data_IF_560599983982
#
_entry.id   IF_560599983982
#
_cell.length_a   1.000
_cell.length_b   1.000
_cell.length_c   1.000
_cell.angle_alpha   90.00
_cell.angle_beta   90.00
_cell.angle_gamma   90.00
#
_symmetry.space_group_name_H-M   'P 1'
#
loop_
_entity.id
_entity.type
_entity.pdbx_description
1 polymer ?
#
# COMPACT_ATOMS: atom_id res chain seq x y z
N UNK A 1 -1.63 8.55 -48.01
CA UNK A 1 -2.13 9.47 -47.21
C UNK A 1 -1.37 9.12 -45.35
N UNK A 2 -1.14 10.73 -45.37
CA UNK A 2 -0.25 10.77 -44.03
C UNK A 2 -1.25 9.99 -42.75
N UNK A 3 -0.31 8.81 -42.35
CA UNK A 3 -0.92 8.46 -41.17
C UNK A 3 -1.45 9.02 -39.67
N UNK A 4 -2.16 9.54 -39.15
CA UNK A 4 -2.22 10.21 -38.29
C UNK A 4 -1.23 10.62 -37.17
N UNK A 5 -0.73 11.71 -37.14
CA UNK A 5 0.35 11.89 -35.99
C UNK A 5 -0.38 11.79 -34.79
N UNK A 6 -0.39 11.23 -33.77
CA UNK A 6 -1.08 11.34 -32.23
C UNK A 6 0.05 11.14 -30.86
N UNK A 7 -0.54 12.60 -30.04
CA UNK A 7 0.22 12.96 -29.17
C UNK A 7 -0.08 12.15 -27.85
N UNK A 8 1.33 11.16 -27.14
CA UNK A 8 0.75 10.55 -26.14
C UNK A 8 -0.32 10.98 -25.12
N UNK A 9 -0.03 11.97 -24.52
CA UNK A 9 -1.02 12.29 -24.03
C UNK A 9 -2.15 12.40 -23.93
N UNK A 10 -3.42 12.59 -25.17
CA UNK A 10 -4.12 12.43 -26.35
C UNK A 10 -4.68 11.13 -25.45
N UNK A 11 -3.97 9.94 -26.07
CA UNK A 11 -4.01 8.59 -25.49
C UNK A 11 -4.55 8.32 -24.53
N UNK A 12 -3.86 8.89 -23.39
CA UNK A 12 -4.26 8.43 -21.87
C UNK A 12 -5.72 8.31 -21.42
N UNK A 13 -6.32 7.27 -21.30
CA UNK A 13 -8.09 7.29 -20.98
C UNK A 13 -8.64 7.11 -22.23
N UNK A 14 -8.09 7.11 -23.42
CA UNK A 14 -8.52 6.85 -23.97
C UNK A 14 -9.30 5.44 -24.62
N UNK A 15 -11.11 5.42 -24.89
CA UNK A 15 -11.57 3.88 -24.77
C UNK A 15 -11.02 3.03 -26.16
N UNK A 16 -10.93 1.81 -25.95
CA UNK A 16 -10.45 0.61 -26.97
C UNK A 16 -11.80 -0.14 -27.03
N UNK A 17 -11.57 0.09 -28.55
CA UNK A 17 -13.11 -0.86 -28.92
C UNK A 17 -12.72 -2.24 -30.15
N UNK A 18 -13.40 -3.63 -29.81
CA UNK A 18 -13.23 -4.24 -30.86
C UNK A 18 -13.99 -4.10 -32.09
N UNK A 19 -13.56 -4.71 -32.35
CA UNK A 19 -14.10 -4.32 -34.62
C UNK A 19 -15.70 -4.21 -34.54
N UNK A 20 -16.35 -4.94 -33.60
CA UNK A 20 -17.69 -5.31 -33.70
C UNK A 20 -18.21 -3.90 -32.92
N UNK A 21 -17.61 -3.50 -32.08
CA UNK A 21 -18.18 -1.70 -30.89
C UNK A 21 -17.74 -2.29 -29.92
N UNK A 22 -17.96 -3.20 -29.12
CA UNK A 22 -17.46 -3.72 -27.66
C UNK A 22 -16.64 -3.02 -27.49
N UNK A 23 -16.77 -2.30 -26.10
CA UNK A 23 -16.04 -1.58 -24.99
C UNK A 23 -14.36 -3.18 -24.23
N UNK A 24 -13.30 -2.58 -24.87
CA UNK A 24 -12.56 -3.96 -24.48
C UNK A 24 -11.87 -3.08 -22.84
N UNK A 25 -11.82 -1.58 -23.06
CA UNK A 25 -10.74 -1.20 -21.46
C UNK A 25 -10.32 0.15 -21.95
N UNK A 26 -9.70 0.67 -21.01
CA UNK A 26 -8.88 2.25 -21.50
C UNK A 26 -7.35 2.16 -21.53
N UNK A 27 -6.60 2.85 -22.15
CA UNK A 27 -5.22 2.95 -22.39
C UNK A 27 -4.95 3.85 -21.05
N UNK A 28 -3.94 3.20 -20.37
CA UNK A 28 -2.68 3.91 -19.62
C UNK A 28 -1.84 4.30 -20.12
N UNK A 29 -1.30 3.92 -20.98
CA UNK A 29 -0.04 4.09 -21.47
C UNK A 29 0.61 3.63 -22.67
N UNK A 30 1.79 3.96 -23.04
CA UNK A 30 2.43 3.59 -24.68
C UNK A 30 3.63 3.14 -24.33
N UNK A 31 3.99 1.96 -24.84
CA UNK A 31 4.89 1.36 -24.51
C UNK A 31 5.90 1.29 -25.45
N UNK A 32 7.24 2.16 -25.36
CA UNK A 32 8.48 1.99 -26.65
C UNK A 32 9.98 1.26 -26.59
N UNK A 33 10.00 0.88 -27.26
CA UNK A 33 11.78 0.30 -26.85
C UNK A 33 12.99 1.12 -28.08
N UNK A 34 13.87 1.56 -27.18
CA UNK A 34 15.00 2.02 -27.81
C UNK A 34 15.40 1.35 -28.90
N UNK A 35 15.69 2.40 -29.79
CA UNK A 35 17.04 1.93 -30.84
C UNK A 35 18.24 2.50 -31.11
N UNK A 36 19.01 1.68 -31.78
CA UNK A 36 20.76 2.38 -31.22
C UNK A 36 20.67 3.54 -32.58
N UNK A 37 20.24 4.14 -33.59
CA UNK A 37 20.46 4.86 -34.51
C UNK A 37 19.12 5.40 -34.67
N UNK A 38 17.79 5.02 -34.21
CA UNK A 38 16.68 5.19 -34.91
C UNK A 38 15.61 5.66 -33.61
N UNK A 39 14.68 7.03 -33.81
CA UNK A 39 14.01 7.00 -32.54
C UNK A 39 13.06 5.47 -32.18
N UNK A 40 12.83 5.91 -31.06
CA UNK A 40 12.06 5.05 -30.43
C UNK A 40 10.89 3.99 -30.68
N UNK A 41 10.56 2.89 -30.74
CA UNK A 41 9.37 2.13 -31.71
C UNK A 41 8.85 1.93 -30.47
N UNK A 42 7.59 1.83 -30.86
CA UNK A 42 6.10 2.03 -30.10
C UNK A 42 6.27 0.78 -30.56
N UNK A 43 5.58 -0.25 -29.46
CA UNK A 43 5.50 -1.67 -29.51
C UNK A 43 4.02 -2.09 -28.74
N UNK A 44 3.31 -1.50 -28.29
CA UNK A 44 1.93 -1.18 -27.49
C UNK A 44 1.66 -0.21 -26.86
N UNK A 45 0.45 -0.26 -26.63
CA UNK A 45 -0.61 0.01 -25.54
C UNK A 45 -0.59 -0.93 -23.71
N UNK A 46 -0.84 0.11 -23.38
CA UNK A 46 -0.75 -0.66 -22.42
C UNK A 46 -2.63 -0.42 -21.66
N UNK A 47 -3.19 -1.19 -21.33
CA UNK A 47 -4.79 -1.24 -21.53
C UNK A 47 -4.93 -1.61 -20.11
N UNK A 48 -6.04 -0.70 -19.26
CA UNK A 48 -6.97 -1.29 -18.55
C UNK A 48 -7.96 -1.86 -18.95
N UNK A 49 -7.90 -2.94 -18.22
CA UNK A 49 -9.98 -4.00 -18.48
C UNK A 49 -9.90 -3.79 -17.33
N UNK A 50 -11.74 -3.61 -17.09
CA UNK A 50 -12.05 -4.22 -16.00
C UNK A 50 -12.08 -5.80 -15.44
N UNK A 51 -11.75 -5.88 -14.41
CA UNK A 51 -11.81 -6.87 -13.58
C UNK A 51 -9.89 -7.66 -14.07
N UNK A 52 -9.33 -7.06 -14.93
CA UNK A 52 -7.76 -7.28 -15.01
C UNK A 52 -6.97 -6.25 -14.68
N UNK A 53 -6.51 -6.13 -14.24
CA UNK A 53 -5.45 -5.19 -13.63
C UNK A 53 -5.07 -4.05 -14.49
N UNK A 54 -4.41 -4.62 -15.63
CA UNK A 54 -3.59 -3.98 -16.70
C UNK A 54 -2.67 -5.30 -17.61
N UNK A 55 -3.56 -4.85 -18.83
CA UNK A 55 -2.72 -6.05 -20.19
C UNK A 55 -2.36 -5.05 -21.16
N UNK A 56 -1.24 -6.04 -21.84
CA UNK A 56 -0.61 -5.61 -22.94
C UNK A 56 -1.58 -5.65 -24.46
N UNK A 57 -1.66 -4.35 -25.18
CA UNK A 57 -2.09 -4.23 -26.51
C UNK A 57 -1.36 -4.21 -27.18
N UNK A 58 -0.47 -5.15 -28.38
CA UNK A 58 0.36 -5.00 -29.23
C UNK A 58 -0.07 -4.16 -30.21
N UNK A 59 0.91 -2.45 -30.59
CA UNK A 59 0.09 -1.84 -31.64
C UNK A 59 -0.11 -2.26 -33.21
N UNK A 60 0.86 -3.33 -33.88
CA UNK A 60 -0.14 -3.84 -34.47
C UNK A 60 -1.10 -4.81 -34.56
N UNK A 61 -1.99 -4.54 -33.42
CA UNK A 61 -3.41 -4.86 -33.17
C UNK A 61 -4.23 -3.85 -33.23
N UNK A 62 -3.78 -2.65 -33.53
CA UNK A 62 -4.58 -0.92 -33.71
C UNK A 62 -4.55 -1.00 -35.16
N UNK A 63 -5.54 -0.73 -35.29
CA UNK A 63 -6.40 -0.44 -37.32
C UNK A 63 -6.68 1.03 -37.31
N UNK A 64 -7.25 1.78 -36.11
CA UNK A 64 -7.30 2.78 -36.00
C UNK A 64 -7.30 3.45 -34.62
N UNK A 65 -6.80 4.86 -34.30
CA UNK A 65 -6.28 6.08 -33.53
C UNK A 65 -7.17 6.90 -33.91
N UNK A 66 -8.17 7.42 -33.62
CA UNK A 66 -8.84 8.33 -34.09
C UNK A 66 -9.50 9.66 -32.83
N UNK A 67 -10.12 10.48 -32.61
CA UNK A 67 -9.97 11.63 -32.06
C UNK A 67 -11.36 11.04 -30.57
N UNK A 68 -10.47 10.49 -29.33
CA UNK A 68 -10.80 9.68 -28.51
C UNK A 68 -11.52 8.16 -28.74
N UNK A 69 -11.30 7.59 -29.67
CA UNK A 69 -11.03 6.40 -29.68
C UNK A 69 -10.06 5.17 -30.08
N UNK A 70 -9.72 4.23 -29.69
CA UNK A 70 -9.04 3.07 -30.58
C UNK A 70 -9.46 2.25 -30.58
N UNK A 71 -9.63 1.46 -32.12
CA UNK A 71 -9.95 0.61 -32.96
C UNK A 71 -8.79 -0.87 -32.56
N UNK A 72 -9.08 -2.03 -32.00
CA UNK A 72 -8.24 -3.29 -32.59
C UNK A 72 -8.95 -4.16 -33.07
N UNK A 73 -8.07 -4.93 -33.59
CA UNK A 73 -8.64 -6.47 -34.60
C UNK A 73 -9.14 -7.25 -33.53
N UNK A 74 -9.72 -7.20 -32.64
CA UNK A 74 -10.29 -7.84 -31.53
C UNK A 74 -10.08 -8.95 -30.55
N UNK A 75 -8.50 -9.51 -31.07
CA UNK A 75 -7.78 -10.27 -30.20
C UNK A 75 -6.81 -9.80 -28.76
N UNK A 76 -7.33 -9.89 -27.97
CA UNK A 76 -6.10 -9.32 -26.88
C UNK A 76 -5.74 -10.17 -25.96
N UNK A 77 -4.26 -10.35 -25.39
CA UNK A 77 -3.86 -10.69 -25.04
C UNK A 77 -4.43 -10.90 -23.57
N UNK A 78 -5.18 -11.62 -22.47
CA UNK A 78 -5.62 -11.08 -21.07
C UNK A 78 -4.84 -11.40 -20.03
N UNK A 79 -3.44 -11.44 -20.22
CA UNK A 79 -2.40 -11.51 -19.47
C UNK A 79 -1.78 -10.82 -18.80
N UNK A 80 -1.73 -10.37 -17.62
CA UNK A 80 -1.57 -9.18 -16.93
C UNK A 80 -0.10 -8.67 -17.61
N UNK A 81 -0.28 -7.06 -17.99
CA UNK A 81 1.10 -6.57 -18.46
C UNK A 81 2.11 -6.73 -17.42
N UNK A 82 3.50 -7.08 -17.56
CA UNK A 82 4.56 -7.47 -16.98
C UNK A 82 5.84 -6.69 -18.11
N UNK A 83 6.45 -5.31 -17.31
CA UNK A 83 7.55 -5.20 -18.33
C UNK A 83 8.77 -5.63 -18.41
N UNK A 84 9.12 -5.81 -19.78
CA UNK A 84 10.16 -6.47 -19.88
C UNK A 84 11.65 -5.62 -20.27
N UNK A 85 12.42 -6.26 -20.19
CA UNK A 85 13.76 -5.47 -20.14
C UNK A 85 14.10 -4.79 -21.18
N UNK A 86 14.05 -3.57 -21.06
CA UNK A 86 14.19 -2.80 -22.40
C UNK A 86 12.93 -2.17 -22.75
N UNK A 87 12.33 -1.99 -22.48
CA UNK A 87 10.75 -1.50 -22.59
C UNK A 87 10.51 -0.28 -21.69
N UNK A 88 10.50 0.87 -22.44
CA UNK A 88 9.65 2.28 -21.58
C UNK A 88 8.66 2.64 -21.72
N UNK A 89 7.70 2.91 -20.52
CA UNK A 89 6.87 3.43 -20.69
C UNK A 89 6.86 4.84 -20.55
N UNK A 90 5.96 5.35 -21.59
CA UNK A 90 6.05 6.89 -22.00
C UNK A 90 5.82 7.89 -21.01
N UNK A 91 4.52 7.31 -20.72
CA UNK A 91 4.02 8.56 -19.38
C UNK A 91 4.64 7.76 -17.72
N UNK A 92 4.78 6.97 -17.54
CA UNK A 92 5.22 7.04 -16.60
C UNK A 92 6.95 7.28 -16.71
N UNK A 93 7.76 6.73 -17.93
CA UNK A 93 9.14 7.13 -17.69
C UNK A 93 9.75 8.11 -18.88
N UNK A 94 9.26 8.16 -19.41
CA UNK A 94 9.53 9.55 -20.87
C UNK A 94 9.19 10.68 -20.33
N UNK A 95 8.24 11.41 -19.83
CA UNK A 95 7.39 12.51 -19.75
C UNK A 95 8.09 13.12 -18.32
N UNK A 96 7.96 14.52 -18.41
CA UNK A 96 9.15 14.48 -17.36
C UNK A 96 10.51 14.80 -17.60
N UNK A 97 11.68 14.02 -18.61
CA UNK A 97 12.63 13.52 -18.11
C UNK A 97 13.22 14.81 -19.04
N UNK A 98 14.38 15.32 -18.48
CA UNK A 98 15.00 16.62 -18.68
C UNK A 98 15.65 16.14 -20.34
N UNK A 99 16.51 16.70 -21.45
CA UNK A 99 16.83 16.94 -22.43
C UNK A 99 17.86 17.85 -22.71
N UNK A 100 18.91 17.36 -23.51
CA UNK A 100 19.84 18.36 -23.75
C UNK A 100 19.84 18.99 -25.37
N UNK A 101 19.98 19.85 -25.60
CA UNK A 101 19.83 20.38 -27.43
C UNK A 101 20.85 19.81 -27.96
N UNK A 102 21.11 18.73 -29.18
CA UNK A 102 22.23 18.40 -29.59
C UNK A 102 23.24 19.70 -30.46
N UNK A 103 22.07 21.18 -30.47
CA UNK A 103 22.98 21.92 -31.20
C UNK A 103 23.47 22.93 -30.27
N UNK A 104 23.47 22.66 -28.97
CA UNK A 104 23.81 23.61 -27.87
C UNK A 104 23.11 23.97 -27.03
N UNK A 105 21.61 24.43 -27.23
CA UNK A 105 20.62 25.29 -26.99
C UNK A 105 20.41 24.97 -25.33
N UNK A 106 20.81 24.50 -25.09
CA UNK A 106 20.22 24.71 -23.45
C UNK A 106 19.74 22.82 -23.30
N UNK A 107 19.00 23.06 -21.79
CA UNK A 107 18.19 21.90 -21.49
C UNK A 107 16.93 22.59 -21.83
N UNK A 108 15.79 21.44 -21.63
CA UNK A 108 14.03 21.14 -21.66
C UNK A 108 13.84 20.10 -21.33
N UNK A 109 12.65 20.03 -20.68
CA UNK A 109 12.24 18.98 -20.19
C UNK A 109 10.57 18.32 -21.07
N UNK A 110 10.55 17.09 -21.32
CA UNK A 110 9.67 16.62 -22.30
C UNK A 110 8.33 17.01 -21.44
N UNK A 111 7.39 17.46 -22.01
CA UNK A 111 5.96 17.51 -21.89
C UNK A 111 4.97 16.60 -22.55
N UNK A 112 5.26 16.10 -23.92
CA UNK A 112 4.55 15.41 -24.62
C UNK A 112 5.75 14.53 -25.83
N UNK A 113 4.69 13.99 -25.82
CA UNK A 113 5.70 12.49 -27.28
C UNK A 113 4.43 12.50 -28.44
N UNK A 114 4.59 12.63 -29.81
CA UNK A 114 4.15 12.27 -30.67
C UNK A 114 4.36 11.10 -31.18
N UNK A 115 3.56 10.42 -31.43
CA UNK A 115 3.73 8.71 -32.16
C UNK A 115 3.44 8.95 -33.68
N UNK A 116 3.92 8.14 -34.32
CA UNK A 116 3.61 8.66 -35.79
C UNK A 116 3.69 6.93 -36.63
N UNK A 117 3.09 6.39 -37.57
CA UNK A 117 3.11 5.05 -37.97
C UNK A 117 4.05 6.03 -39.22
N UNK A 118 5.09 5.27 -39.58
CA UNK A 118 5.97 5.00 -40.48
C UNK A 118 6.10 4.53 -42.01
N UNK A 119 6.53 5.17 -43.16
CA UNK A 119 5.96 4.65 -44.45
C UNK A 119 6.31 2.79 -44.15
N UNK A 120 6.90 2.28 -43.56
CA UNK A 120 6.95 0.86 -43.18
C UNK A 120 5.80 0.03 -42.30
N UNK A 121 5.14 0.45 -42.13
CA UNK A 121 3.89 0.35 -41.08
C UNK A 121 4.58 0.03 -39.71
N UNK A 122 5.88 0.18 -39.41
CA UNK A 122 6.05 0.45 -38.02
C UNK A 122 5.57 2.23 -37.16
N UNK A 123 5.40 1.11 -35.89
CA UNK A 123 4.84 3.25 -34.99
C UNK A 123 6.18 3.37 -34.12
N UNK A 124 6.94 4.92 -34.62
CA UNK A 124 7.44 5.29 -33.75
C UNK A 124 7.27 6.66 -33.22
N UNK A 125 8.10 6.89 -32.57
CA UNK A 125 8.34 8.28 -31.71
C UNK A 125 9.20 9.37 -32.85
N UNK A 126 7.67 10.23 -33.67
CA UNK A 126 8.26 11.19 -34.47
C UNK A 126 8.83 12.71 -33.93
N UNK A 127 8.16 13.13 -32.75
CA UNK A 127 8.59 14.50 -32.11
C UNK A 127 7.92 14.15 -30.87
N UNK A 128 8.77 15.70 -30.03
CA UNK A 128 8.75 15.90 -28.39
C UNK A 128 8.26 17.12 -28.38
N UNK A 129 7.12 17.27 -27.54
CA UNK A 129 7.13 18.67 -26.90
C UNK A 129 7.87 19.02 -25.92
N UNK A 130 8.81 19.79 -25.94
CA UNK A 130 9.78 20.37 -24.79
C UNK A 130 9.34 21.75 -24.56
N UNK A 131 9.61 21.79 -23.32
CA UNK A 131 10.08 22.99 -22.09
C UNK A 131 11.03 23.43 -21.86
N UNK A 132 11.86 24.57 -22.29
CA UNK A 132 12.86 24.98 -21.80
C UNK A 132 12.57 25.66 -20.26
N UNK A 133 13.94 25.82 -19.59
CA UNK A 133 13.73 26.65 -17.89
C UNK A 133 13.20 27.57 -18.23
N UNK A 134 12.57 28.11 -16.90
CA UNK A 134 11.96 29.64 -16.97
C UNK A 134 13.59 30.55 -16.84
N UNK A 135 13.07 31.96 -18.24
CA UNK A 135 14.22 32.95 -18.02
C UNK A 135 13.90 33.81 -16.91
N UNK A 136 14.02 33.92 -16.05
CA UNK A 136 13.57 35.29 -14.76
C UNK A 136 13.31 34.66 -13.60
N UNK A 137 13.27 35.75 -12.62
CA UNK A 137 12.84 35.63 -11.29
C UNK A 137 11.36 35.25 -10.89
N UNK A 138 10.57 35.80 -11.78
CA UNK A 138 8.70 35.36 -11.21
C UNK A 138 8.21 34.22 -11.19
N UNK A 139 7.45 34.14 -9.62
CA UNK A 139 7.06 32.53 -9.69
C UNK A 139 6.32 32.10 -10.55
N UNK A 140 5.35 32.66 -11.31
CA UNK A 140 4.49 32.46 -12.30
C UNK A 140 4.72 32.20 -13.94
N UNK A 141 6.37 32.59 -13.89
CA UNK A 141 6.71 32.12 -15.30
C UNK A 141 6.82 31.22 -16.05
N UNK A 142 6.23 30.37 -16.84
CA UNK A 142 6.46 29.10 -17.30
C UNK A 142 7.46 29.37 -18.28
N UNK A 143 8.50 28.05 -18.64
CA UNK A 143 9.15 28.40 -19.97
C UNK A 143 8.91 28.27 -20.94
N UNK A 144 9.34 28.52 -22.27
CA UNK A 144 9.03 28.62 -23.55
C UNK A 144 9.30 26.84 -23.92
N UNK A 145 7.68 27.02 -24.35
CA UNK A 145 7.93 25.46 -25.42
C UNK A 145 7.71 25.50 -26.82
N UNK A 146 8.29 24.43 -27.44
CA UNK A 146 9.10 23.77 -28.95
C UNK A 146 8.54 22.46 -28.97
N UNK A 147 8.46 22.33 -29.82
CA UNK A 147 8.39 21.03 -30.78
C UNK A 147 9.88 20.78 -31.37
N UNK A 148 10.21 19.20 -30.72
CA UNK A 148 12.02 18.88 -31.58
C UNK A 148 11.58 17.11 -32.10
N UNK A 149 12.55 16.76 -32.84
CA UNK A 149 12.44 15.17 -33.10
C UNK A 149 13.32 14.80 -32.24
N UNK A 150 13.20 13.77 -31.96
CA UNK A 150 14.00 12.76 -31.02
C UNK A 150 15.75 12.76 -31.45
N UNK A 151 16.23 13.28 -33.08
CA UNK A 151 17.09 13.49 -33.33
C UNK A 151 18.08 14.75 -32.85
N UNK A 152 16.92 15.98 -32.14
CA UNK A 152 17.51 16.84 -32.08
C UNK A 152 18.11 17.08 -30.74
N UNK A 153 17.71 16.63 -29.62
CA UNK A 153 17.99 16.31 -28.52
C UNK A 153 18.28 15.05 -27.64
N UNK A 154 19.69 14.81 -27.09
CA UNK A 154 19.85 13.96 -26.33
C UNK A 154 19.24 14.02 -24.76
N UNK A 155 19.25 12.43 -23.87
CA UNK A 155 19.16 12.29 -23.34
C UNK A 155 19.85 12.71 -21.94
N UNK A 156 19.81 13.55 -21.06
CA UNK A 156 21.17 13.24 -19.71
C UNK A 156 20.52 12.55 -18.94
N UNK A 157 20.74 11.09 -18.96
CA UNK A 157 21.01 10.08 -18.32
C UNK A 157 22.32 9.61 -18.02
N UNK A 158 22.71 9.10 -17.13
CA UNK A 158 23.38 7.78 -16.37
C UNK A 158 21.83 7.26 -16.22
N UNK A 159 21.93 5.85 -17.20
CA UNK A 159 21.06 5.16 -16.97
C UNK A 159 20.10 5.18 -15.71
N UNK A 160 18.90 5.25 -15.43
CA UNK A 160 18.14 5.15 -14.33
C UNK A 160 17.25 5.93 -13.59
N UNK A 161 17.72 7.66 -13.99
CA UNK A 161 16.96 8.83 -13.60
C UNK A 161 15.73 9.09 -14.25
N UNK A 162 14.41 8.50 -14.38
CA UNK A 162 13.33 8.78 -14.08
C UNK A 162 12.14 9.72 -13.10
N UNK A 163 11.71 10.86 -13.32
CA UNK A 163 10.95 11.85 -12.84
C UNK A 163 11.52 12.75 -11.19
N UNK A 164 10.68 13.75 -11.58
CA UNK A 164 11.28 14.28 -9.81
C UNK A 164 10.04 13.77 -9.22
N UNK A 165 10.12 13.02 -7.58
CA UNK A 165 9.92 12.65 -6.37
C UNK A 165 8.39 13.34 -6.64
N UNK A 166 8.67 14.60 -6.91
CA UNK A 166 7.35 15.75 -6.53
C UNK A 166 6.25 15.27 -7.27
N UNK A 167 6.63 14.81 -8.69
CA UNK A 167 5.60 14.81 -9.51
C UNK A 167 4.37 13.15 -9.23
N UNK A 168 5.73 12.53 -8.81
CA UNK A 168 5.43 10.82 -8.49
C UNK A 168 4.29 11.12 -6.80
N UNK A 169 5.03 12.12 -6.32
CA UNK A 169 3.50 12.10 -5.02
C UNK A 169 2.28 12.86 -5.34
N UNK A 170 2.69 13.85 -5.81
CA UNK A 170 1.09 14.22 -6.47
C UNK A 170 0.17 13.66 -7.46
N UNK A 171 0.89 12.14 -7.91
CA UNK A 171 0.24 11.25 -8.89
C UNK A 171 -0.54 9.94 -7.53
N UNK A 172 0.52 9.92 -6.51
CA UNK A 172 -0.15 8.74 -5.49
C UNK A 172 -0.57 9.16 -4.33
N UNK A 173 -0.41 10.77 -4.23
CA UNK A 173 -1.50 11.61 -2.94
C UNK A 173 -2.64 10.92 -2.32
N UNK A 174 -3.58 10.70 -3.21
CA UNK A 174 -4.72 9.85 -3.64
C UNK A 174 -4.99 8.55 -2.99
N UNK A 175 -3.82 7.62 -3.21
CA UNK A 175 -3.63 6.10 -2.61
C UNK A 175 -3.57 5.95 -1.42
N UNK A 176 -4.42 4.58 -1.42
CA UNK A 176 -4.61 4.56 -0.20
C UNK A 176 -3.02 4.22 0.98
N UNK A 177 -2.75 3.84 2.27
CA UNK A 177 -1.39 3.39 2.54
C UNK A 177 -1.14 1.92 1.81
N UNK A 178 -1.88 0.99 2.19
CA UNK A 178 -1.33 -0.11 1.34
C UNK A 178 -0.91 -0.14 -0.19
N UNK A 179 -1.56 0.72 -0.27
CA UNK A 179 -1.75 0.54 -2.32
C UNK A 179 -0.73 1.45 -2.67
N UNK A 180 -0.04 2.96 -1.76
CA UNK A 180 1.17 3.24 -2.09
C UNK A 180 2.99 2.14 -1.62
N UNK A 181 2.16 1.36 -0.48
CA UNK A 181 3.57 0.43 0.08
C UNK A 181 4.17 -0.49 -1.29
N UNK A 182 2.62 -1.37 -1.70
CA UNK A 182 2.93 -1.85 -2.91
C UNK A 182 3.30 -1.07 -3.97
N UNK A 183 2.71 -0.12 -4.56
CA UNK A 183 3.44 0.94 -5.63
C UNK A 183 4.95 1.34 -5.22
N UNK A 184 5.42 1.58 -4.33
CA UNK A 184 7.10 1.76 -3.98
C UNK A 184 7.71 0.86 -3.85
N UNK A 185 6.91 -0.46 -3.60
CA UNK A 185 8.05 -1.98 -3.44
C UNK A 185 7.90 -2.31 -4.58
N UNK A 186 7.34 -1.98 -5.49
CA UNK A 186 7.86 -1.92 -7.30
C UNK A 186 8.63 -1.01 -8.01
N UNK A 187 8.71 -0.32 -7.37
CA UNK A 187 9.99 0.76 -7.99
C UNK A 187 11.60 -0.13 -7.48
N UNK A 188 12.11 0.04 -8.54
CA UNK A 188 13.73 -0.37 -7.93
C UNK A 188 14.16 0.72 -6.78
N UNK A 189 15.34 -0.09 -5.44
CA UNK A 189 15.28 0.40 -4.33
C UNK A 189 15.97 1.99 -4.28
N UNK A 190 16.95 2.26 -5.24
CA UNK A 190 17.27 3.71 -5.20
C UNK A 190 15.84 4.95 -5.42
N UNK A 191 15.41 4.45 -5.96
CA UNK A 191 13.95 5.46 -6.40
C UNK A 191 12.85 5.10 -5.52
N UNK A 192 12.88 4.08 -5.04
CA UNK A 192 12.06 4.03 -3.45
C UNK A 192 12.72 4.87 -2.28
N UNK A 193 13.76 4.96 -2.11
CA UNK A 193 13.97 5.69 -1.13
C UNK A 193 14.07 7.17 -1.92
N UNK A 194 14.72 7.60 -3.11
CA UNK A 194 13.76 8.73 -3.19
C UNK A 194 12.94 9.55 -3.04
N UNK A 195 11.91 8.87 -3.57
CA UNK A 195 10.33 8.68 -3.30
C UNK A 195 10.10 8.41 -1.60
N UNK A 196 10.27 7.78 -0.41
CA UNK A 196 10.40 8.29 0.62
C UNK A 196 10.86 9.08 1.23
N UNK A 197 11.98 9.50 1.14
CA UNK A 197 12.58 10.82 1.53
C UNK A 197 11.62 12.23 0.73
N UNK A 198 10.76 12.40 0.03
CA UNK A 198 10.28 13.15 -0.37
C UNK A 198 8.53 13.41 0.23
N UNK A 199 7.97 12.29 0.88
CA UNK A 199 7.12 12.00 1.75
C UNK A 199 6.89 12.85 2.67
N UNK A 200 5.73 13.43 3.09
CA UNK A 200 5.40 14.19 4.42
C UNK A 200 5.79 12.96 5.38
N UNK A 201 6.40 13.47 7.02
CA UNK A 201 6.75 12.19 8.22
C UNK A 201 5.10 11.51 8.38
N UNK A 202 3.95 12.16 8.22
CA UNK A 202 2.54 11.45 8.36
C UNK A 202 2.49 10.13 7.65
N UNK A 203 2.38 10.58 5.92
CA UNK A 203 1.99 9.81 5.17
C UNK A 203 3.63 8.83 5.03
N UNK A 204 4.73 9.09 5.51
CA UNK A 204 5.26 7.92 5.22
C UNK A 204 5.54 6.82 6.65
N UNK A 205 4.84 7.10 7.62
CA UNK A 205 4.52 6.41 8.35
C UNK A 205 3.60 5.48 8.18
N UNK A 206 2.63 6.15 7.54
CA UNK A 206 1.28 5.14 7.42
C UNK A 206 2.32 4.13 5.74
N UNK A 207 2.78 4.88 5.30
CA UNK A 207 2.83 4.11 4.40
C UNK A 207 4.05 3.12 4.61
N UNK A 208 4.60 2.47 5.79
CA UNK A 208 5.87 1.90 6.37
C UNK A 208 5.26 1.12 7.47
N UNK A 209 4.25 1.43 7.87
CA UNK A 209 3.25 0.23 8.56
C UNK A 209 3.18 -0.71 7.28
N UNK A 210 2.23 -0.34 6.70
CA UNK A 210 2.20 -1.59 5.55
C UNK A 210 3.07 -2.05 4.61
N UNK A 211 4.38 -2.26 4.79
CA UNK A 211 5.52 -2.30 4.05
C UNK A 211 5.85 -3.81 4.81
N UNK A 212 6.62 -4.49 4.28
CA UNK A 212 7.19 -5.77 5.16
C UNK A 212 8.81 -5.04 5.80
N UNK A 213 8.75 -4.74 6.88
CA UNK A 213 10.17 -4.68 8.31
C UNK A 213 10.79 -4.68 7.63
N UNK A 214 11.57 -5.79 6.37
CA UNK A 214 13.04 -5.27 5.97
C UNK A 214 13.11 -4.63 5.36
N UNK A 215 12.13 -4.03 4.85
CA UNK A 215 12.43 -2.50 3.77
C UNK A 215 11.58 -1.46 4.86
N UNK A 216 11.25 -1.20 5.78
CA UNK A 216 10.85 -0.55 6.85
C UNK A 216 12.56 -0.09 7.13
N UNK A 217 12.98 -0.85 7.66
CA UNK A 217 14.53 -0.74 8.24
C UNK A 217 15.19 -0.14 7.32
N UNK A 218 15.02 -0.68 5.59
CA UNK A 218 16.35 -0.49 5.05
C UNK A 218 15.83 1.62 4.23
N UNK A 219 14.38 1.94 4.46
CA UNK A 219 14.24 3.42 4.25
C UNK A 219 14.39 4.20 5.69
N UNK A 220 14.18 3.55 6.69
CA UNK A 220 14.24 4.33 7.79
C UNK A 220 16.35 4.11 7.85
N UNK A 221 17.07 3.88 7.64
CA UNK A 221 18.50 3.95 7.44
C UNK A 221 18.63 4.54 6.81
N UNK A 222 17.96 4.93 5.61
CA UNK A 222 18.38 6.07 4.45
C UNK A 222 17.80 7.81 5.38
N UNK A 223 16.83 7.14 5.98
CA UNK A 223 16.61 9.19 6.77
C UNK A 223 17.77 9.30 8.00
N UNK A 224 17.69 10.75 8.31
CA UNK A 224 18.83 11.16 9.10
C UNK A 224 17.84 10.87 10.29
N UNK A 225 18.41 11.12 11.38
CA UNK A 225 17.77 10.64 12.75
C UNK A 225 16.68 11.50 13.68
N UNK A 226 17.16 12.68 13.24
CA UNK A 226 15.88 13.79 13.57
C UNK A 226 14.39 13.24 12.94
N UNK A 227 14.40 12.84 11.70
CA UNK A 227 13.19 12.95 10.49
C UNK A 227 12.74 11.25 11.18
N UNK A 228 14.00 10.37 11.08
CA UNK A 228 13.63 9.02 11.30
C UNK A 228 12.70 9.18 12.82
N UNK A 229 12.84 9.90 13.77
CA UNK A 229 12.36 9.99 15.08
C UNK A 229 10.83 10.67 14.74
N UNK A 230 11.02 11.71 14.25
CA UNK A 230 9.77 12.84 13.18
C UNK A 230 8.41 11.79 12.74
N UNK A 231 9.52 10.38 12.10
CA UNK A 231 8.65 9.66 11.26
C UNK A 231 7.92 8.33 12.44
N UNK A 232 8.61 8.10 13.43
CA UNK A 232 8.27 7.11 14.36
C UNK A 232 6.97 7.81 15.53
N UNK A 233 7.36 8.82 15.28
CA UNK A 233 6.32 9.83 15.89
C UNK A 233 5.04 9.83 15.16
N UNK A 234 4.56 8.93 14.16
CA UNK A 234 3.67 9.48 13.52
C UNK A 234 3.41 7.97 13.09
N UNK A 235 3.60 7.12 13.54
CA UNK A 235 3.30 5.62 13.41
C UNK A 235 2.36 5.15 14.41
N UNK A 236 1.59 4.02 13.91
CA UNK A 236 0.94 3.64 15.64
C UNK A 236 1.86 2.73 16.61
N UNK A 237 1.98 3.00 17.88
CA UNK A 237 2.53 2.75 18.90
C UNK A 237 3.31 1.22 18.58
N UNK A 238 2.56 0.42 17.97
CA UNK A 238 3.22 -1.11 18.21
C UNK A 238 4.21 -1.50 16.98
N UNK A 239 3.52 -0.83 15.84
CA UNK A 239 4.06 -0.71 14.31
C UNK A 239 5.80 0.11 14.87
N UNK A 240 5.53 1.10 15.47
CA UNK A 240 7.10 1.62 15.88
C UNK A 240 7.98 0.88 16.81
N UNK A 241 6.91 -0.17 17.46
CA UNK A 241 7.95 -0.56 18.54
C UNK A 241 8.65 -1.87 17.77
N UNK A 242 7.85 -2.69 16.76
CA UNK A 242 8.18 -3.60 16.42
C UNK A 242 9.73 -3.28 14.92
N UNK A 243 9.35 -1.86 14.79
CA UNK A 243 10.65 -1.17 13.76
C UNK A 243 11.81 -1.01 14.98
N UNK A 244 11.25 -0.44 15.72
CA UNK A 244 12.78 -0.19 16.76
C UNK A 244 13.12 -1.44 17.26
N UNK A 245 12.44 -2.76 17.46
CA UNK A 245 13.29 -3.57 17.82
C UNK A 245 14.20 -4.66 16.87
N UNK A 246 14.17 -4.23 15.47
CA UNK A 246 14.98 -4.78 14.24
C UNK A 246 15.52 -3.74 14.54
N UNK A 247 16.16 -2.74 14.90
CA UNK A 247 17.24 -2.15 15.35
C UNK A 247 18.57 -2.49 16.11
N UNK A 248 19.77 -2.43 16.25
CA UNK A 248 20.57 -1.82 16.93
C UNK A 248 19.41 -1.37 18.36
N UNK A 249 20.03 -2.01 19.73
CA UNK A 249 19.78 -1.42 20.76
C UNK A 249 20.60 0.13 21.03
N UNK A 250 21.91 0.50 20.54
CA UNK A 250 22.21 1.79 20.49
C UNK A 250 21.57 2.70 19.44
N UNK A 251 20.69 2.41 18.55
CA UNK A 251 20.38 3.54 17.60
C UNK A 251 18.78 3.44 17.77
N UNK A 252 18.55 2.39 18.16
CA UNK A 252 16.83 2.04 19.01
C UNK A 252 16.96 3.25 20.25
N UNK A 253 17.47 3.09 20.70
CA UNK A 253 17.55 3.87 22.25
C UNK A 253 17.76 5.52 21.82
N UNK A 254 18.53 5.65 20.67
CA UNK A 254 18.88 7.01 20.22
C UNK A 254 17.80 8.09 19.40
N UNK A 255 17.10 6.92 18.72
CA UNK A 255 15.87 7.26 18.34
C UNK A 255 15.01 7.63 18.96
N UNK A 256 14.38 7.24 20.19
CA UNK A 256 13.66 7.20 21.57
C UNK A 256 14.24 8.12 22.16
N UNK A 257 15.56 8.43 22.24
CA UNK A 257 15.85 10.02 23.22
C UNK A 257 15.10 11.24 22.13
N UNK A 258 15.43 11.07 20.67
CA UNK A 258 14.64 12.38 20.09
C UNK A 258 13.30 12.09 19.64
N UNK A 259 13.06 11.25 19.95
CA UNK A 259 10.89 11.10 19.52
C UNK A 259 10.54 11.87 20.33
N UNK A 260 8.67 12.58 20.65
CA UNK A 260 8.23 12.89 21.35
C UNK A 260 8.63 12.37 22.82
N UNK A 261 8.19 12.63 24.32
CA UNK A 261 8.54 11.82 25.12
C UNK A 261 7.37 10.97 25.63
N UNK A 262 6.21 11.26 24.96
CA UNK A 262 4.80 10.61 25.35
C UNK A 262 4.89 9.46 24.46
N UNK A 263 4.50 9.71 23.06
CA UNK A 263 4.91 8.77 21.81
C UNK A 263 6.38 7.94 22.32
N UNK A 264 7.13 8.34 23.00
CA UNK A 264 8.35 7.32 23.50
C UNK A 264 8.06 6.21 24.69
N UNK A 265 7.57 7.01 25.56
CA UNK A 265 7.29 6.10 26.72
C UNK A 265 6.00 4.92 26.42
N UNK A 266 5.28 5.12 25.49
CA UNK A 266 4.07 3.97 25.04
C UNK A 266 4.90 3.09 24.19
N UNK A 267 6.01 3.38 23.10
CA UNK A 267 7.25 2.37 22.51
C UNK A 267 8.37 1.76 23.79
N UNK A 268 8.26 2.06 24.56
CA UNK A 268 8.79 2.15 25.20
C UNK A 268 8.07 0.48 26.61
N UNK A 269 7.00 0.84 26.37
CA UNK A 269 6.14 -0.03 27.27
C UNK A 269 5.94 -1.10 26.60
N UNK A 270 5.76 -0.65 25.35
CA UNK A 270 5.95 -2.32 24.43
C UNK A 270 6.72 -3.30 24.20
N UNK A 271 7.93 -2.61 23.93
CA UNK A 271 9.15 -2.90 24.08
C UNK A 271 9.41 -3.93 25.45
N UNK A 272 8.55 -3.35 26.20
CA UNK A 272 9.39 -4.20 27.54
C UNK A 272 8.69 -5.67 27.54
N UNK A 273 7.63 -5.88 26.52
CA UNK A 273 6.97 -6.75 26.53
C UNK A 273 7.09 -8.11 25.33
N UNK A 274 6.85 -9.88 25.50
CA UNK A 274 7.26 -10.55 24.40
C UNK A 274 6.74 -10.48 23.79
N UNK A 275 7.19 -10.43 22.05
CA UNK A 275 6.46 -10.40 21.22
C UNK A 275 5.43 -11.31 20.43
N UNK A 276 5.60 -12.38 20.80
CA UNK A 276 4.83 -13.45 20.85
C UNK A 276 3.32 -13.74 21.76
N UNK A 277 3.31 -12.56 22.43
CA UNK A 277 2.13 -12.62 23.66
C UNK A 277 1.21 -10.71 23.34
N UNK A 278 0.16 -10.95 23.76
CA UNK A 278 -1.14 -10.03 23.82
C UNK A 278 -0.23 -8.49 23.75
N UNK A 279 0.89 -8.46 24.91
CA UNK A 279 1.00 -7.31 25.30
C UNK A 279 2.11 -6.97 24.43
N UNK A 280 2.91 -7.74 23.34
CA UNK A 280 3.58 -7.53 22.53
C UNK A 280 2.95 -6.83 20.79
N UNK A 281 1.63 -7.79 20.73
CA UNK A 281 1.40 -7.69 19.85
C UNK A 281 -0.03 -6.55 20.11
N UNK A 282 -0.26 -5.89 21.09
CA UNK A 282 -1.05 -4.34 21.43
C UNK A 282 -0.60 -3.04 21.22
N UNK A 283 -1.68 -2.18 20.64
CA UNK A 283 -1.39 -0.78 20.87
C UNK A 283 -1.71 -0.45 22.01
N UNK A 284 -1.48 0.63 22.06
CA UNK A 284 -1.81 1.55 23.46
C UNK A 284 -2.56 2.45 23.60
N UNK A 285 -3.18 3.00 22.08
CA UNK A 285 -4.34 3.85 21.61
C UNK A 285 -5.63 3.56 21.32
N UNK A 286 -5.80 2.62 22.34
CA UNK A 286 -7.60 2.49 22.39
C UNK A 286 -8.43 3.35 22.15
N UNK A 287 -9.56 3.60 22.35
CA UNK A 287 -10.53 4.56 22.62
C UNK A 287 -11.26 4.29 24.17
N UNK A 288 -10.86 5.54 25.18
CA UNK A 288 -11.05 4.92 26.93
C UNK A 288 -12.02 6.31 27.11
N UNK A 289 -12.91 5.53 27.40
CA UNK A 289 -13.79 6.90 27.97
C UNK A 289 -14.14 5.92 29.71
N UNK A 290 -14.65 7.01 30.01
CA UNK A 290 -15.77 7.03 31.93
C UNK A 290 -17.02 6.46 31.66
N UNK A 291 -16.95 5.72 32.74
CA UNK A 291 -18.63 5.08 32.63
C UNK A 291 -20.15 5.80 32.49
N UNK A 292 -19.21 7.54 32.80
CA UNK A 292 -20.53 8.41 32.66
C UNK A 292 -20.45 8.86 31.23
N UNK A 293 -19.32 8.51 30.04
CA UNK A 293 -19.37 8.95 29.08
C UNK A 293 -20.87 8.79 28.39
N UNK A 294 -21.21 9.57 27.32
CA UNK A 294 -22.49 9.02 26.79
C UNK A 294 -22.12 8.60 25.43
N UNK A 295 -23.44 7.62 24.83
CA UNK A 295 -23.59 6.99 23.70
C UNK A 295 -22.77 8.17 22.63
N UNK A 296 -23.37 9.72 22.47
CA UNK A 296 -23.23 10.47 21.91
C UNK A 296 -21.80 10.52 21.36
N UNK A 297 -20.92 11.31 23.52
CA UNK A 297 -19.11 11.47 23.21
C UNK A 297 -18.23 10.12 22.65
N UNK A 298 -19.41 8.79 22.76
CA UNK A 298 -18.61 7.70 22.61
C UNK A 298 -18.22 7.58 21.06
N UNK A 299 -19.47 7.95 20.17
CA UNK A 299 -19.22 7.79 18.78
C UNK A 299 -18.85 9.10 18.28
N UNK A 300 -18.66 10.25 18.63
CA UNK A 300 -18.11 11.43 18.20
C UNK A 300 -16.35 10.49 18.48
N UNK A 301 -16.10 10.13 19.41
CA UNK A 301 -14.44 9.89 19.38
C UNK A 301 -14.52 8.48 17.83
N UNK A 302 -15.58 7.53 17.81
CA UNK A 302 -15.14 7.03 16.74
C UNK A 302 -15.35 7.24 15.36
N UNK A 303 -15.27 8.40 15.24
CA UNK A 303 -15.77 9.17 14.22
C UNK A 303 -14.64 10.17 13.97
N UNK A 304 -13.35 10.11 14.44
CA UNK A 304 -12.40 10.63 13.84
C UNK A 304 -11.86 9.92 13.03
N UNK A 305 -11.13 10.59 11.28
CA UNK A 305 -10.81 10.17 10.59
C UNK A 305 -9.46 9.31 10.45
N UNK A 306 -8.81 9.92 11.40
CA UNK A 306 -7.24 9.06 11.92
C UNK A 306 -7.34 7.92 12.38
N UNK A 307 -8.76 7.37 12.76
CA UNK A 307 -8.57 6.34 13.94
C UNK A 307 -8.82 4.83 12.60
N UNK A 308 -7.86 4.07 12.90
CA UNK A 308 -7.89 2.62 12.37
C UNK A 308 -9.38 1.92 12.83
N UNK A 309 -10.17 1.50 11.13
CA UNK A 309 -11.44 0.62 11.33
C UNK A 309 -11.86 -0.24 12.61
N UNK A 310 -10.60 -1.22 12.94
CA UNK A 310 -10.62 -2.22 13.98
C UNK A 310 -10.28 -1.14 15.46
N UNK A 311 -9.59 -0.44 15.49
CA UNK A 311 -10.12 0.28 17.15
C UNK A 311 -10.99 1.00 16.89
N UNK A 312 -11.72 1.55 15.92
CA UNK A 312 -13.14 1.72 15.90
C UNK A 312 -14.39 1.32 16.19
N UNK A 313 -14.20 -0.20 16.37
CA UNK A 313 -15.46 -0.97 16.70
C UNK A 313 -16.05 -1.33 18.12
N UNK A 314 -15.09 -0.45 19.01
CA UNK A 314 -15.64 -0.72 20.40
C UNK A 314 -14.91 0.44 21.21
N UNK A 315 -15.79 0.73 22.42
CA UNK A 315 -15.06 1.61 23.33
C UNK A 315 -14.34 1.14 24.48
N UNK A 316 -13.23 1.48 25.13
CA UNK A 316 -13.03 0.59 26.29
C UNK A 316 -13.08 1.68 27.81
N UNK A 317 -14.33 0.87 28.58
CA UNK A 317 -14.92 1.87 29.57
C UNK A 317 -13.54 1.31 31.12
N UNK A 318 -13.08 2.19 31.34
CA UNK A 318 -12.60 2.42 32.58
C UNK A 318 -12.53 3.09 33.67
N UNK A 319 -11.50 3.48 35.16
CA UNK A 319 -11.65 4.37 35.85
C UNK A 319 -10.39 5.30 35.40
N UNK A 320 -10.50 6.75 35.77
CA UNK A 320 -9.24 7.42 35.46
C UNK A 320 -7.73 6.95 36.02
N UNK A 321 -6.97 7.26 35.88
CA UNK A 321 -6.41 8.08 33.75
C UNK A 321 -6.71 7.39 32.94
N UNK A 322 -7.65 7.98 31.70
CA UNK A 322 -7.82 7.59 30.80
C UNK A 322 -7.00 7.44 29.35
N UNK A 323 -5.60 7.26 29.82
CA UNK A 323 -4.32 7.30 29.00
C UNK A 323 -3.69 5.21 29.82
N UNK A 324 -3.14 4.38 29.13
CA UNK A 324 -2.70 2.97 29.38
C UNK A 324 -1.21 3.73 30.32
N UNK A 325 -1.07 3.17 31.51
CA UNK A 325 -2.06 2.57 31.81
C UNK A 325 -3.07 2.69 32.69
N UNK A 326 -4.23 2.57 32.68
CA UNK A 326 -5.33 3.33 33.32
C UNK A 326 -5.91 3.00 34.39
N UNK A 327 -6.81 3.33 35.21
CA UNK A 327 -7.54 2.68 36.34
C UNK A 327 -8.05 1.72 35.97
N UNK A 328 -8.81 0.83 37.11
CA UNK A 328 -9.60 -0.05 36.80
C UNK A 328 -10.44 -0.30 35.34
N UNK A 329 -10.02 -1.18 34.82
CA UNK A 329 -10.60 -1.69 33.32
C UNK A 329 -11.96 -2.05 34.10
N UNK A 330 -13.10 -1.60 33.43
CA UNK A 330 -14.88 -2.07 33.77
C UNK A 330 -15.32 -3.27 32.41
N UNK A 331 -15.01 -2.63 31.49
CA UNK A 331 -15.77 -3.66 30.17
C UNK A 331 -15.46 -2.51 28.47
N UNK A 332 -16.09 -3.27 28.11
CA UNK A 332 -16.17 -2.37 26.78
C UNK A 332 -17.63 -2.51 26.08
N UNK A 333 -18.14 -1.63 25.24
CA UNK A 333 -18.89 -1.04 24.58
C UNK A 333 -18.85 -1.19 23.30
N UNK A 334 -19.31 -2.05 22.30
CA UNK A 334 -19.47 -2.07 20.58
C UNK A 334 -20.33 -0.54 19.88
N UNK A 335 -19.52 -0.51 18.93
CA UNK A 335 -20.18 0.24 18.50
C UNK A 335 -21.82 0.55 18.07
N UNK A 336 -21.89 -0.97 17.47
CA UNK A 336 -22.99 -1.39 17.04
C UNK A 336 -24.08 -1.29 18.22
N UNK A 337 -23.49 -1.79 19.07
CA UNK A 337 -24.58 -1.31 20.19
C UNK A 337 -24.87 -0.45 20.83
N UNK A 338 -24.12 1.06 20.76
CA UNK A 338 -23.95 2.58 20.83
C UNK A 338 -25.39 2.70 19.71
N UNK A 339 -25.13 2.04 18.54
CA UNK A 339 -26.20 2.89 17.51
C UNK A 339 -27.82 2.09 17.55
N UNK A 340 -27.97 1.45 18.48
CA UNK A 340 -29.28 1.25 19.21
C UNK A 340 -29.81 1.83 20.34
N UNK A 341 -29.14 2.64 21.55
CA UNK A 341 -29.55 3.02 22.64
C UNK A 341 -29.44 4.81 22.21
N UNK A 342 -30.19 5.70 22.77
CA UNK A 342 -30.50 7.12 22.68
C UNK A 342 -28.76 7.65 22.80
N UNK A 343 -28.84 8.80 22.19
CA UNK A 343 -27.61 9.59 22.61
C UNK A 343 -27.17 9.96 24.09
N UNK A 344 -28.00 10.07 24.35
CA UNK A 344 -27.48 10.47 26.35
C UNK A 344 -27.36 9.17 27.09
N UNK A 345 -27.18 8.03 26.42
CA UNK A 345 -27.35 7.26 27.69
C UNK A 345 -25.99 6.92 27.82
N UNK A 346 -25.45 6.58 29.00
CA UNK A 346 -24.15 6.55 29.54
C UNK A 346 -23.19 4.85 29.22
N UNK A 347 -22.57 5.15 28.84
CA UNK A 347 -21.74 3.60 28.33
C UNK A 347 -21.72 3.27 29.63
N UNK A 348 -21.54 3.40 30.44
CA UNK A 348 -21.22 2.18 31.65
C UNK A 348 -22.38 1.45 31.78
N UNK A 349 -23.67 1.99 30.99
CA UNK A 349 -24.99 1.17 31.63
C UNK A 349 -25.01 0.12 30.46
N UNK A 350 -23.75 0.07 29.52
CA UNK A 350 -24.14 -0.84 27.86
C UNK A 350 -22.77 -2.00 27.62
N UNK A 351 -22.29 -1.87 28.83
CA UNK A 351 -20.85 -2.90 28.79
C UNK A 351 -21.48 -4.39 28.68
N UNK A 352 -20.64 -4.73 27.59
CA UNK A 352 -20.65 -5.92 27.30
C UNK A 352 -20.13 -6.98 28.55
N UNK A 353 -21.37 -7.95 29.38
CA UNK A 353 -20.69 -8.60 29.95
C UNK A 353 -20.06 -10.30 29.91
N UNK A 354 -19.98 -10.62 28.39
CA UNK A 354 -19.47 -11.57 28.08
C UNK A 354 -18.11 -11.53 27.46
N UNK A 355 -17.25 -10.65 27.56
CA UNK A 355 -16.11 -10.07 26.94
C UNK A 355 -15.24 -10.11 28.07
N UNK A 356 -14.50 -10.79 28.52
CA UNK A 356 -13.48 -10.94 29.42
C UNK A 356 -11.97 -10.56 28.80
N UNK A 357 -11.53 -9.51 29.34
CA UNK A 357 -10.05 -8.89 28.98
C UNK A 357 -9.17 -10.17 28.76
N UNK A 358 -8.25 -9.91 28.06
CA UNK A 358 -6.74 -11.00 28.66
C UNK A 358 -5.79 -10.25 29.11
N UNK A 359 -4.82 -10.70 29.29
CA UNK A 359 -3.42 -10.74 30.26
C UNK A 359 -2.42 -9.93 29.35
N UNK A 360 -1.28 -9.80 29.50
CA UNK A 360 -0.78 -8.77 28.56
C UNK A 360 0.47 -9.71 28.42
N UNK A 361 0.90 -11.25 29.33
CA UNK A 361 1.33 -12.18 29.14
C UNK A 361 0.56 -13.00 27.80
N UNK A 362 -0.54 -12.95 27.96
CA UNK A 362 -1.27 -14.10 27.32
C UNK A 362 -0.56 -14.50 26.20
N UNK A 363 -0.80 -15.49 25.77
CA UNK A 363 0.14 -15.47 23.95
C UNK A 363 -0.70 -15.56 22.75
N UNK A 364 -0.35 -15.08 21.63
CA UNK A 364 -0.41 -14.55 20.69
C UNK A 364 -1.75 -15.68 20.18
N UNK A 365 -1.24 -17.00 20.23
CA UNK A 365 -2.14 -18.32 19.95
C UNK A 365 -3.62 -18.12 20.64
N UNK A 366 -3.48 -18.20 21.79
CA UNK A 366 -4.84 -17.54 22.32
C UNK A 366 -5.88 -16.41 22.05
N UNK A 367 -4.80 -15.53 21.98
CA UNK A 367 -5.77 -14.20 21.68
C UNK A 367 -6.31 -14.48 20.16
N UNK A 368 -6.12 -15.10 19.14
CA UNK A 368 -6.53 -15.68 18.06
C UNK A 368 -7.87 -16.29 18.45
N UNK A 369 -7.24 -17.08 19.37
CA UNK A 369 -8.75 -18.00 19.01
C UNK A 369 -9.72 -17.62 20.24
N UNK A 370 -9.64 -16.82 20.90
CA UNK A 370 -10.44 -16.01 21.65
C UNK A 370 -10.98 -14.49 20.52
N UNK A 371 -10.29 -14.43 19.51
CA UNK A 371 -10.92 -13.02 18.40
C UNK A 371 -11.91 -14.09 17.36
N UNK A 372 -11.08 -15.24 17.07
CA UNK A 372 -12.03 -15.95 15.98
C UNK A 372 -13.57 -16.66 16.73
N UNK A 373 -13.47 -17.30 18.07
CA UNK A 373 -14.24 -17.80 18.60
C UNK A 373 -15.34 -17.40 18.72
N UNK A 374 -14.89 -15.62 18.86
CA UNK A 374 -16.13 -14.61 19.50
C UNK A 374 -16.97 -13.37 18.29
N UNK A 375 -15.94 -14.10 16.99
CA UNK A 375 -15.75 -12.92 16.12
C UNK A 375 -15.49 -11.48 16.42
N UNK A 376 -14.60 -11.52 17.88
CA UNK A 376 -14.12 -9.83 17.44
C UNK A 376 -13.05 -9.49 17.11
N UNK A 377 -13.51 -7.86 16.26
CA UNK A 377 -12.32 -7.62 16.04
C UNK A 377 -11.19 -6.60 16.39
N UNK A 378 -11.51 -6.53 18.19
CA UNK A 378 -10.29 -6.41 18.75
C UNK A 378 -10.45 -6.66 20.30
N UNK A 379 -8.99 -7.10 21.17
CA UNK A 379 -9.59 -7.48 22.89
C UNK A 379 -8.98 -6.84 23.55
N UNK A 380 -9.53 -6.66 24.44
CA UNK A 380 -9.06 -5.29 25.89
C UNK A 380 -7.47 -6.17 26.31
N UNK A 381 -6.02 -5.65 26.79
CA UNK A 381 -5.40 -6.24 27.57
C UNK A 381 -5.49 -5.49 28.90
N UNK A 382 -5.56 -6.24 29.79
CA UNK A 382 -5.17 -6.08 31.37
C UNK A 382 -3.57 -6.28 32.37
N UNK A 383 -3.14 -5.64 32.66
CA UNK A 383 -2.27 -5.89 33.83
C UNK A 383 -3.04 -6.42 34.93
N UNK A 384 -1.68 -6.96 35.68
CA UNK A 384 -2.14 -7.52 37.52
C UNK A 384 -3.50 -6.66 38.05
N UNK A 385 -3.07 -5.50 38.08
CA UNK A 385 -4.09 -4.54 38.62
C UNK A 385 -5.04 -4.51 38.12
N UNK A 386 -5.88 -4.71 36.89
CA UNK A 386 -6.73 -5.19 35.93
C UNK A 386 -7.49 -3.86 35.71
N UNK A 387 -5.74 -3.59 35.28
CA UNK A 387 -6.04 -1.61 34.77
C UNK A 387 -5.89 -2.27 33.12
N UNK A 388 -6.16 -1.17 32.28
CA UNK A 388 -6.34 -1.51 30.72
C UNK A 388 -4.63 -1.23 30.40
N UNK A 389 -4.21 -1.19 29.47
CA UNK A 389 -2.96 -1.58 29.27
C UNK A 389 -2.92 -1.20 28.08
N UNK A 390 -3.33 -1.82 26.82
CA UNK A 390 -4.20 -1.81 25.61
C UNK A 390 -4.78 -2.81 24.87
N UNK A 391 -5.12 -2.27 23.75
CA UNK A 391 -5.85 -3.71 22.52
C UNK A 391 -5.18 -4.30 21.99
N UNK A 392 -5.59 -5.36 21.76
CA UNK A 392 -5.04 -6.47 20.47
C UNK A 392 -6.21 -6.29 19.12
N UNK A 393 -5.78 -6.03 18.20
CA UNK A 393 -6.73 -5.93 17.16
C UNK A 393 -6.41 -7.38 15.99
N UNK A 394 -7.76 -7.35 15.03
CA UNK A 394 -7.23 -8.61 14.41
C UNK A 394 -6.30 -8.60 12.88
N UNK A 395 -6.06 -7.25 12.69
CA UNK A 395 -4.84 -6.96 12.05
C UNK A 395 -3.54 -7.59 12.54
N UNK A 396 -3.01 -7.39 13.34
CA UNK A 396 -1.85 -7.48 14.32
C UNK A 396 -1.93 -9.28 14.12
N UNK A 397 -2.87 -9.45 14.84
CA UNK A 397 -3.31 -11.11 14.80
C UNK A 397 -2.85 -11.88 13.52
N UNK A 398 -3.82 -11.24 12.34
CA UNK A 398 -3.44 -11.79 11.01
C UNK A 398 -1.97 -11.71 10.33
N UNK A 399 -1.22 -10.52 10.93
CA UNK A 399 0.12 -10.29 10.67
C UNK A 399 0.98 -11.47 11.25
N UNK A 400 0.86 -11.58 12.09
CA UNK A 400 1.57 -12.17 13.14
C UNK A 400 1.23 -13.88 13.00
N UNK A 401 0.10 -14.49 12.24
CA UNK A 401 -0.56 -15.43 11.25
C UNK A 401 0.22 -15.90 9.94
N UNK A 402 0.04 -15.10 9.51
CA UNK A 402 0.40 -15.02 7.97
C UNK A 402 2.19 -15.02 8.04
N UNK A 403 2.44 -16.16 6.85
CA UNK A 403 4.21 -15.43 6.64
C UNK A 403 4.34 -14.27 6.69
N UNK A 404 5.70 -13.99 6.94
CA UNK A 404 6.78 -12.75 6.81
C UNK A 404 6.60 -12.02 5.21
N UNK A 405 6.29 -12.86 4.20
CA UNK A 405 6.73 -12.69 2.78
C UNK A 405 4.97 -12.12 2.82
N UNK A 406 3.80 -12.29 2.97
CA UNK A 406 1.99 -11.81 3.10
C UNK A 406 1.75 -10.21 2.37
N UNK A 407 2.49 -9.64 2.98
CA UNK A 407 2.37 -8.36 2.04
C UNK A 407 3.35 -8.07 0.91
N UNK A 408 3.93 -9.12 1.01
CA UNK A 408 5.23 -8.92 -0.17
C UNK A 408 3.86 -9.99 -1.62
N UNK A 409 4.43 -9.17 -2.47
CA UNK A 409 4.05 -10.40 -3.95
C UNK A 409 5.18 -11.35 -4.86
N UNK A 410 5.77 -12.11 -3.50
CA UNK A 410 6.72 -13.20 -3.99
C UNK A 410 5.98 -13.91 -4.57
N UNK A 411 5.01 -13.93 -5.54
CA UNK A 411 5.18 -14.80 -6.00
C UNK A 411 5.68 -16.06 -6.44
N UNK A 412 7.14 -16.49 -6.19
CA UNK A 412 7.67 -17.57 -6.70
C UNK A 412 7.66 -18.68 -5.95
N UNK A 413 7.25 -18.90 -4.95
CA UNK A 413 6.84 -19.99 -3.81
C UNK A 413 5.64 -20.50 -4.52
N UNK A 414 5.35 -21.51 -4.85
CA UNK A 414 4.19 -22.32 -4.67
C UNK A 414 3.52 -22.62 -2.93
N UNK A 415 2.72 -22.26 -3.03
CA UNK A 415 2.17 -22.46 -1.29
C UNK A 415 2.18 -24.06 -1.11
N UNK A 416 3.24 -24.17 -0.37
CA UNK A 416 3.33 -25.88 -0.09
C UNK A 416 1.91 -26.07 0.52
N UNK A 417 1.02 -26.72 -0.37
CA UNK A 417 0.05 -27.61 0.09
C UNK A 417 0.26 -28.66 0.95
N UNK A 418 0.50 -28.84 2.22
CA UNK A 418 1.17 -29.58 2.93
C UNK A 418 -0.19 -30.57 2.70
N UNK A 419 0.31 -31.99 1.25
CA UNK A 419 -0.91 -33.14 1.54
C UNK A 419 -0.99 -33.33 2.67
N UNK A 420 -1.94 -33.75 3.27
CA UNK A 420 -2.82 -34.72 4.27
C UNK A 420 -1.75 -35.96 4.08
N UNK A 421 -0.75 -36.26 4.78
CA UNK A 421 -0.35 -37.91 4.81
C UNK A 421 -1.44 -38.70 4.70
N UNK A 422 -1.04 -39.40 3.53
CA UNK A 422 -1.43 -40.53 3.33
C UNK A 422 -1.21 -41.75 4.18
N UNK A 423 -1.13 -41.37 5.88
CA UNK A 423 -0.95 -42.53 6.53
C UNK A 423 -2.20 -42.80 6.99
N UNK A 424 -3.22 -43.48 5.77
CA UNK A 424 -4.36 -44.12 6.79
C UNK A 424 -4.07 -45.42 7.73
N UNK A 425 -4.31 -44.68 8.89
CA UNK A 425 -4.60 -45.82 9.78
C UNK A 425 -5.45 -46.84 9.54
N UNK A 426 -4.59 -47.99 9.17
CA UNK A 426 -5.71 -49.56 9.08
C UNK A 426 -6.36 -49.59 10.16
N UNK A 427 -7.43 -49.68 10.54
CA UNK A 427 -8.38 -49.21 11.61
C UNK A 427 -8.55 -51.29 11.33
N UNK A 428 -8.04 -51.90 12.10
CA UNK A 428 -8.61 -53.41 12.00
C UNK A 428 -9.66 -54.15 12.65
N UNK A 429 -10.63 -53.82 11.92
CA UNK A 429 -12.11 -54.54 12.51
C UNK A 429 -11.80 -56.12 13.29
N UNK A 430 -11.71 -56.20 14.33
CA UNK A 430 -11.85 -57.64 15.22
C UNK A 430 -13.08 -58.12 14.75
N UNK A 431 -13.43 -59.14 14.38
CA UNK A 431 -13.95 -60.12 14.04
C UNK A 431 -14.51 -60.64 15.28
N UNK A 432 -15.81 -60.38 15.58
CA UNK A 432 -16.54 -60.94 17.10
C UNK A 432 -17.56 -61.64 16.34
N UNK A 433 -17.05 -63.37 16.20
CA UNK A 433 -18.26 -64.36 16.29
C UNK A 433 -19.12 -64.15 17.18
N UNK A 434 -20.25 -64.39 16.55
CA UNK A 434 -21.62 -65.88 17.12
C UNK A 434 -23.24 -64.77 17.42
N UNK A 435 -23.59 -65.61 16.41
CA UNK A 435 -25.47 -65.57 16.72
C UNK A 435 -26.19 -64.98 16.16
N UNK A 436 -27.12 -65.27 15.41
CA UNK A 436 -28.24 -66.36 14.86
C UNK A 436 -29.15 -66.29 14.77
N UNK A 437 -29.97 -66.92 13.74
CA UNK A 437 -31.86 -67.42 13.58
C UNK A 437 -31.64 -65.83 12.53
N UNK A 438 -32.56 -66.18 11.18
CA UNK A 438 -32.56 -67.38 10.38
C UNK A 438 -33.84 -66.53 10.06
N UNK A 439 -34.70 -67.15 8.54
CA UNK A 439 -35.54 -67.31 8.01
C UNK A 439 -35.34 -66.61 6.16
N UNK A 440 -35.17 -67.97 5.99
CA UNK A 440 -35.72 -68.21 4.07
C UNK A 440 -35.04 -67.36 3.19
#
# INVERSE_FOLDING_TARGET
MSSPRVFVARLAGTTVFDPVGDRVGKVRDVLVVYRKNDPPRVVGLIVEIPGKRRVFLSIGRVTSIGSGQIITNGIINMRRFEQRGGEVRVIAELLGRRVVFADGGGEATIEDVAIEETETGDWAVSQLFVRKPKAGGSPFAKGATTFVTWNEVREKQKLGEAQSAEQLIATYSELKPADLANTLLDLPQQRMLEVAEELPDDRLADVLEEMPESEQVQILAQLNDDRAADVLDQMEPDDAADLIAQLSDERGEHLLELMEPEEAEDVRMLLSYNPDTAGGLMTTEPIIVSADATVAEGLALIRRHELAPALGAAVCVTLPPYEPPTGRFLGVVHFQRMLRYPPHVRLGTLLDPSLEPVTADTSAAEVSRILASYNLVSVPVVDDKHRLVGVVTIDDILDYLLPDDWRSQDEDEPVKRTAPSDETGSIRIVNGRRGGSGRR
#
